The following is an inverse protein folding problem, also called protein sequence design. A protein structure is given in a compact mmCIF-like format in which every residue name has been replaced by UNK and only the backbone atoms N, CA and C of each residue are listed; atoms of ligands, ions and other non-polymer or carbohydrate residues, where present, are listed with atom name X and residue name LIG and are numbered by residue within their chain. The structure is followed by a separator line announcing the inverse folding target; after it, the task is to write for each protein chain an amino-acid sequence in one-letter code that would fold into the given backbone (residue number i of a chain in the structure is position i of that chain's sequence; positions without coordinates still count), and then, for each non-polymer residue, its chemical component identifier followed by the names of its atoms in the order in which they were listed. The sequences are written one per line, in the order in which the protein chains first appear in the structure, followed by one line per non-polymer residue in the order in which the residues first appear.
data_IF_706798398804
#
_entry.id   IF_706798398804
#
_cell.length_a   1.000
_cell.length_b   1.000
_cell.length_c   1.000
_cell.angle_alpha   90.00
_cell.angle_beta   90.00
_cell.angle_gamma   90.00
#
_symmetry.space_group_name_H-M   'P 1'
#
loop_
_entity.id
_entity.type
_entity.pdbx_description
1 polymer ?
#
# COMPACT_ATOMS: atom_id res chain seq x y z
N UNK A 1 -12.52 -5.65 21.86
CA UNK A 1 -12.17 -5.87 21.04
C UNK A 1 -11.80 -4.81 20.40
N UNK A 2 -10.73 -4.52 20.46
CA UNK A 2 -10.37 -4.36 20.05
C UNK A 2 -10.14 -3.18 19.19
N UNK A 3 -10.43 -2.06 19.54
CA UNK A 3 -9.88 -1.36 18.60
C UNK A 3 -9.23 -1.20 17.80
N UNK A 4 -8.97 -1.39 17.18
CA UNK A 4 -8.37 -1.70 16.39
C UNK A 4 -7.87 -0.65 15.77
N UNK A 5 -6.07 -0.08 15.79
CA UNK A 5 -6.05 0.72 15.15
C UNK A 5 -5.33 -0.06 14.53
N UNK A 6 -5.59 0.56 12.98
CA UNK A 6 -4.58 0.38 11.93
C UNK A 6 -3.77 0.78 11.93
N UNK A 7 -2.15 0.24 11.69
CA UNK A 7 -0.89 -0.29 11.84
C UNK A 7 -0.79 1.13 10.63
N UNK A 8 0.48 1.97 10.44
CA UNK A 8 0.93 3.09 9.35
C UNK A 8 1.35 2.22 8.28
N UNK A 9 1.84 0.63 8.39
CA UNK A 9 2.03 0.18 7.13
C UNK A 9 0.84 -0.27 6.61
N UNK A 10 -0.45 -0.87 7.61
CA UNK A 10 -1.72 -1.01 7.06
C UNK A 10 -2.46 -0.26 6.52
N UNK A 11 -2.25 0.99 6.46
CA UNK A 11 -2.65 2.13 6.02
C UNK A 11 -2.35 2.23 5.20
N UNK A 12 -0.72 2.28 4.67
CA UNK A 12 -0.25 2.73 3.53
C UNK A 12 -0.51 1.56 2.68
N UNK A 13 -0.41 0.37 2.86
CA UNK A 13 -1.19 -0.89 1.86
C UNK A 13 -2.49 -0.46 1.63
N UNK A 14 -3.64 -0.07 2.15
CA UNK A 14 -4.46 0.03 1.81
C UNK A 14 -4.52 1.31 0.43
N UNK A 15 -3.81 1.86 0.76
CA UNK A 15 -4.27 3.15 -0.28
C UNK A 15 -3.09 2.85 -1.47
N UNK A 16 -2.27 1.79 -0.89
CA UNK A 16 -1.73 1.36 -2.21
C UNK A 16 -2.61 0.79 -3.46
N UNK A 17 -3.61 0.09 -2.24
CA UNK A 17 -4.24 -1.25 -3.44
C UNK A 17 -5.31 -0.03 -3.87
N UNK A 18 -5.84 0.94 -3.37
CA UNK A 18 -6.67 1.69 -3.92
C UNK A 18 -6.25 2.68 -5.15
N UNK A 19 -4.21 3.23 -5.13
CA UNK A 19 -4.15 3.86 -6.11
C UNK A 19 -3.93 2.81 -7.02
N UNK A 20 -3.63 1.55 -6.85
CA UNK A 20 -3.22 0.83 -8.13
C UNK A 20 -4.88 0.91 -9.10
N UNK A 21 -5.74 0.40 -8.20
CA UNK A 21 -7.15 0.16 -9.04
C UNK A 21 -7.66 1.42 -9.26
N UNK A 22 -7.13 2.60 -9.21
CA UNK A 22 -7.44 3.60 -9.98
C UNK A 22 -6.47 4.44 -11.34
N UNK A 23 -5.25 2.93 -11.73
CA UNK A 23 -4.36 3.23 -12.38
C UNK A 23 -3.20 4.40 -12.01
N UNK A 24 -3.09 4.63 -10.58
CA UNK A 24 -2.07 5.19 -10.27
C UNK A 24 -1.07 4.62 -9.56
N UNK A 25 0.03 3.90 -10.70
CA UNK A 25 0.49 2.74 -10.23
C UNK A 25 1.66 3.30 -9.87
N UNK A 26 2.21 4.37 -10.54
CA UNK A 26 3.89 5.00 -9.88
C UNK A 26 3.22 5.58 -7.72
N UNK A 27 2.23 6.02 -7.48
CA UNK A 27 2.02 6.21 -6.06
C UNK A 27 1.78 5.11 -5.47
N UNK A 28 1.39 4.01 -6.25
CA UNK A 28 0.76 3.07 -5.54
C UNK A 28 2.03 2.08 -5.12
N UNK A 29 3.08 2.07 -6.25
CA UNK A 29 4.27 1.78 -5.63
C UNK A 29 4.98 2.47 -4.27
N UNK A 30 5.06 3.70 -4.31
CA UNK A 30 5.66 4.91 -3.40
C UNK A 30 4.68 3.57 -2.16
N UNK A 31 3.29 3.74 -1.89
CA UNK A 31 2.94 3.12 -0.82
C UNK A 31 3.15 1.51 -0.50
N UNK A 32 3.06 0.93 -1.41
CA UNK A 32 3.64 -0.02 -1.32
C UNK A 32 5.33 -0.48 -0.41
N UNK A 33 6.01 0.62 -0.85
CA UNK A 33 7.25 0.34 0.13
C UNK A 33 7.36 0.97 0.96
N UNK A 34 6.56 1.88 1.02
CA UNK A 34 6.08 2.52 2.71
C UNK A 34 5.82 1.32 3.57
N UNK A 35 4.47 0.37 3.11
CA UNK A 35 3.90 -0.74 3.59
C UNK A 35 4.87 -1.91 3.96
N UNK A 36 5.96 -1.28 3.22
CA UNK A 36 6.65 -2.82 3.58
C UNK A 36 6.95 -3.82 2.35
N UNK A 37 5.96 -3.73 1.62
CA UNK A 37 5.33 -4.44 0.65
C UNK A 37 6.47 -4.42 -0.59
N UNK A 38 7.46 -5.08 -0.45
CA UNK A 38 8.66 -4.84 -1.39
C UNK A 38 8.46 -5.07 -2.71
N UNK A 39 7.92 -6.85 -2.35
CA UNK A 39 7.58 -7.44 -3.92
C UNK A 39 6.24 -7.13 -4.44
N UNK A 40 5.34 -6.60 -3.66
CA UNK A 40 4.03 -6.02 -4.36
C UNK A 40 5.07 -5.06 -5.38
N UNK A 41 5.67 -4.02 -4.79
CA UNK A 41 5.77 -2.62 -5.64
C UNK A 41 7.13 -3.32 -6.68
N UNK A 42 7.68 -4.24 -6.43
CA UNK A 42 8.11 -4.62 -7.67
C UNK A 42 7.62 -5.55 -8.76
N UNK A 43 6.93 -6.02 -8.23
CA UNK A 43 5.76 -6.67 -9.23
C UNK A 43 4.77 -5.39 -10.28
N UNK A 44 5.07 -4.44 -9.50
CA UNK A 44 3.84 -3.61 -10.39
C UNK A 44 4.99 -2.54 -10.92
N UNK A 45 6.54 -2.10 -11.01
CA UNK A 45 7.38 -2.08 -11.12
C UNK A 45 7.88 -2.46 -12.30
#
# INVERSE_FOLDING_TARGET
MSLSMSSPKEVAFRSASYFERKGLVEKAIRLFIKAGAIKKANSLA
#
